data_IF_747559802064
#
_entry.id   IF_747559802064
#
_cell.length_a   1.000
_cell.length_b   1.000
_cell.length_c   1.000
_cell.angle_alpha   90.00
_cell.angle_beta   90.00
_cell.angle_gamma   90.00
#
_symmetry.space_group_name_H-M   'P 1'
#
loop_
_entity.id
_entity.type
_entity.pdbx_description
1 polymer ?
#
# COMPACT_ATOMS: atom_id res chain seq x y z
N UNK A 1 -39.64 44.62 17.56
CA UNK A 1 -38.61 43.60 16.88
C UNK A 1 -37.54 44.05 17.11
N UNK A 2 -36.90 42.64 17.74
CA UNK A 2 -35.36 43.07 18.23
C UNK A 2 -34.58 41.75 17.47
N UNK A 3 -33.76 42.68 17.01
CA UNK A 3 -32.67 41.83 15.97
C UNK A 3 -31.70 40.66 16.45
N UNK A 4 -32.00 39.62 16.41
CA UNK A 4 -31.12 38.12 17.00
C UNK A 4 -29.74 38.48 15.88
N UNK A 5 -28.47 38.85 17.29
CA UNK A 5 -27.24 39.29 16.43
C UNK A 5 -26.90 37.52 15.80
N UNK A 6 -26.50 37.77 14.66
CA UNK A 6 -25.83 36.37 14.44
C UNK A 6 -24.63 36.42 14.59
N UNK A 7 -24.01 34.98 15.79
CA UNK A 7 -22.78 35.21 15.77
C UNK A 7 -21.65 34.88 14.59
N UNK A 8 -21.03 35.06 13.71
CA UNK A 8 -19.84 34.47 12.95
C UNK A 8 -18.78 34.13 13.59
N UNK A 9 -18.93 32.44 12.81
CA UNK A 9 -17.88 31.51 13.44
C UNK A 9 -16.59 32.23 12.86
N UNK A 10 -15.83 32.37 13.98
CA UNK A 10 -14.42 32.68 13.89
C UNK A 10 -13.87 31.65 13.69
N UNK A 11 -12.61 32.08 12.29
CA UNK A 11 -12.27 30.91 11.25
C UNK A 11 -10.73 30.74 12.05
N UNK A 12 -10.02 31.20 13.05
CA UNK A 12 -9.03 30.61 13.86
C UNK A 12 -9.44 29.72 15.47
N UNK A 13 -10.35 30.33 15.98
CA UNK A 13 -11.23 29.63 16.23
C UNK A 13 -12.03 27.66 15.63
N UNK A 14 -12.16 28.15 14.82
CA UNK A 14 -12.75 26.65 13.41
C UNK A 14 -11.45 26.02 13.41
N UNK A 15 -10.54 26.57 12.88
CA UNK A 15 -9.59 25.82 12.54
C UNK A 15 -8.71 24.78 13.90
N UNK A 16 -8.35 26.14 14.62
CA UNK A 16 -8.31 25.41 15.91
C UNK A 16 -8.78 24.02 17.09
N UNK A 17 -10.02 24.62 16.27
CA UNK A 17 -11.07 23.18 17.24
C UNK A 17 -11.37 22.19 16.24
N UNK A 18 -10.75 22.19 15.19
CA UNK A 18 -11.14 21.28 14.14
C UNK A 18 -10.96 19.64 14.59
N UNK A 19 -11.63 19.18 15.01
CA UNK A 19 -11.33 17.30 15.45
C UNK A 19 -11.34 16.64 14.55
N UNK A 20 -10.74 15.68 14.16
CA UNK A 20 -10.51 14.64 12.84
C UNK A 20 -12.06 13.50 12.83
N UNK A 21 -12.37 13.93 11.78
CA UNK A 21 -13.64 13.38 11.83
C UNK A 21 -13.08 11.97 12.05
N UNK A 22 -13.52 11.14 12.72
CA UNK A 22 -13.69 9.55 12.75
C UNK A 22 -13.17 9.16 11.40
N UNK A 23 -12.37 7.87 11.52
CA UNK A 23 -12.53 6.68 10.23
C UNK A 23 -13.86 6.04 10.08
N UNK A 24 -13.99 5.91 9.06
CA UNK A 24 -15.09 4.58 8.88
C UNK A 24 -14.62 3.44 9.23
N UNK A 25 -14.98 2.77 10.24
CA UNK A 25 -14.08 1.94 11.01
C UNK A 25 -14.13 0.00 9.80
N UNK A 26 -14.52 0.59 8.55
CA UNK A 26 -14.41 -0.43 7.61
C UNK A 26 -13.77 0.35 6.49
N UNK A 27 -12.83 -0.19 5.83
CA UNK A 27 -12.68 0.81 4.39
C UNK A 27 -13.35 0.08 3.66
N UNK A 28 -14.39 1.14 2.79
CA UNK A 28 -15.99 0.35 1.86
C UNK A 28 -14.84 -0.41 0.41
N UNK A 29 -13.73 -0.54 0.45
CA UNK A 29 -12.56 -1.18 -0.64
C UNK A 29 -12.03 -2.22 -0.48
N UNK A 30 -12.56 -2.99 0.80
CA UNK A 30 -12.20 -4.74 1.27
C UNK A 30 -12.05 -5.33 0.07
N UNK A 31 -11.37 -6.22 -0.24
CA UNK A 31 -11.18 -7.33 -1.50
C UNK A 31 -11.84 -8.22 -1.30
N UNK A 32 -13.16 -8.92 -1.78
CA UNK A 32 -14.31 -9.85 -1.58
C UNK A 32 -13.54 -11.14 -1.93
N UNK A 33 -12.63 -11.27 -3.01
CA UNK A 33 -11.64 -12.24 -2.99
C UNK A 33 -10.16 -12.26 -2.86
N UNK A 34 -9.77 -13.55 -2.95
CA UNK A 34 -7.76 -13.72 -2.65
C UNK A 34 -7.22 -13.38 -4.12
N UNK A 35 -6.18 -12.51 -3.87
CA UNK A 35 -5.59 -11.63 -4.84
C UNK A 35 -6.34 -10.56 -5.76
N UNK A 36 -7.48 -10.36 -4.98
CA UNK A 36 -7.58 -9.12 -6.00
C UNK A 36 -7.04 -7.92 -5.89
N UNK A 37 -6.55 -7.91 -4.92
CA UNK A 37 -5.37 -6.39 -4.18
C UNK A 37 -4.63 -6.90 -3.32
N UNK A 38 -4.14 -7.01 -3.77
CA UNK A 38 -2.51 -7.06 -3.06
C UNK A 38 -1.76 -6.08 -2.54
N UNK A 39 -1.16 -5.73 -1.35
CA UNK A 39 -0.49 -4.16 -0.81
C UNK A 39 1.46 -4.77 -0.86
N UNK A 40 1.77 -3.72 -0.96
CA UNK A 40 3.14 -3.86 -1.30
C UNK A 40 3.98 -2.83 -0.49
N UNK A 41 4.81 -3.12 0.58
CA UNK A 41 6.13 -2.38 1.04
C UNK A 41 7.31 -2.82 1.16
N UNK A 42 8.07 -1.63 0.90
CA UNK A 42 9.44 -2.08 0.63
C UNK A 42 10.20 -1.07 2.34
N UNK A 43 10.66 -2.48 2.79
CA UNK A 43 11.45 -1.21 4.01
C UNK A 43 12.73 -1.68 4.38
N UNK A 44 13.43 -0.47 4.77
CA UNK A 44 15.40 -0.51 4.63
C UNK A 44 15.67 1.19 4.05
N UNK A 45 17.29 1.18 4.49
CA UNK A 45 18.18 -0.58 4.89
C UNK A 45 17.95 -0.20 6.36
N UNK A 46 18.10 -1.95 6.92
CA UNK A 46 18.54 -1.89 7.84
C UNK A 46 19.89 -2.03 8.54
N UNK A 47 20.08 -1.36 9.19
CA UNK A 47 21.34 -0.93 9.87
C UNK A 47 22.35 -2.76 9.97
N UNK A 48 21.43 -3.47 10.55
CA UNK A 48 22.46 -4.76 10.56
C UNK A 48 22.09 -5.62 9.37
N UNK A 49 22.90 -5.99 8.27
CA UNK A 49 22.73 -6.78 6.90
C UNK A 49 22.50 -8.33 7.52
N UNK A 50 22.42 -8.96 6.60
CA UNK A 50 21.69 -10.72 7.13
C UNK A 50 23.08 -11.13 6.52
N UNK A 51 23.14 -12.39 6.82
CA UNK A 51 24.48 -13.24 6.64
C UNK A 51 25.19 -13.22 5.06
N UNK A 52 23.56 -12.50 4.24
CA UNK A 52 23.60 -13.07 2.92
C UNK A 52 23.87 -11.62 2.37
N UNK A 53 24.28 -10.12 3.13
CA UNK A 53 24.37 -9.10 2.95
C UNK A 53 23.09 -8.40 2.42
N UNK A 54 22.02 -8.73 2.93
CA UNK A 54 20.72 -7.87 2.30
C UNK A 54 19.97 -6.96 3.45
N UNK A 55 19.64 -6.07 2.95
CA UNK A 55 20.05 -5.12 3.72
C UNK A 55 18.30 -4.29 4.12
N UNK A 56 17.40 -4.81 2.86
CA UNK A 56 16.16 -4.16 2.53
C UNK A 56 14.86 -5.64 2.63
N UNK A 57 14.11 -5.59 2.24
CA UNK A 57 12.84 -6.57 2.41
C UNK A 57 11.48 -5.93 1.80
N UNK A 58 10.99 -6.64 1.19
CA UNK A 58 9.37 -6.25 0.40
C UNK A 58 8.30 -7.39 1.33
N UNK A 59 7.41 -7.29 1.20
CA UNK A 59 6.32 -7.47 2.05
C UNK A 59 5.38 -7.47 0.52
N UNK A 60 4.46 -8.62 0.20
CA UNK A 60 3.43 -8.69 -0.47
C UNK A 60 2.28 -9.11 0.85
N UNK A 61 1.08 -8.69 0.81
CA UNK A 61 0.22 -9.14 1.46
C UNK A 61 -1.16 -8.88 1.03
N UNK A 62 -1.99 -10.48 1.12
CA UNK A 62 -3.27 -10.12 0.61
C UNK A 62 -4.43 -9.55 1.41
N UNK A 63 -5.37 -8.52 0.40
CA UNK A 63 -5.88 -8.18 1.50
C UNK A 63 -7.07 -9.13 1.48
N UNK A 64 -7.13 -10.01 1.59
CA UNK A 64 -8.81 -10.77 1.91
C UNK A 64 -8.38 -11.67 2.84
N UNK A 65 -7.26 -12.42 2.62
CA UNK A 65 -6.84 -14.09 3.42
C UNK A 65 -5.77 -13.20 4.26
N UNK A 66 -5.15 -11.84 4.25
CA UNK A 66 -3.91 -11.35 5.05
C UNK A 66 -2.59 -12.24 4.80
N UNK A 67 -2.72 -13.49 3.96
CA UNK A 67 -1.16 -14.00 3.52
C UNK A 67 -0.06 -12.85 3.17
N UNK A 68 0.87 -13.41 3.65
CA UNK A 68 1.78 -12.60 3.23
C UNK A 68 3.28 -13.00 3.22
N UNK A 69 3.91 -12.77 2.42
CA UNK A 69 5.31 -13.09 1.90
C UNK A 69 6.40 -11.85 1.73
N UNK A 70 6.84 -12.37 2.59
CA UNK A 70 8.21 -11.77 2.66
C UNK A 70 9.49 -11.81 2.06
N UNK A 71 10.06 -10.79 1.26
CA UNK A 71 11.63 -11.71 0.44
C UNK A 71 12.73 -10.36 0.80
N UNK A 72 13.83 -10.82 1.12
CA UNK A 72 14.81 -10.83 1.51
C UNK A 72 15.66 -9.94 0.30
N UNK A 73 16.06 -8.54 -0.38
CA UNK A 73 16.56 -7.74 -0.99
C UNK A 73 17.98 -7.00 -0.76
N UNK A 74 18.91 -7.61 -1.21
CA UNK A 74 20.20 -6.40 -1.56
C UNK A 74 20.10 -5.17 -1.79
N UNK A 75 19.84 -5.48 -2.81
CA UNK A 75 18.94 -3.92 -3.56
C UNK A 75 17.23 -3.35 -3.44
N UNK A 76 17.21 -2.00 -3.80
CA UNK A 76 15.09 -2.46 -4.19
C UNK A 76 14.91 -2.01 -5.13
N UNK A 77 15.80 -2.31 -6.43
CA UNK A 77 15.81 -2.50 -8.11
C UNK A 77 15.23 -3.83 -7.95
N UNK A 78 15.31 -4.63 -7.20
CA UNK A 78 14.54 -6.33 -6.58
C UNK A 78 13.40 -6.74 -7.04
N UNK A 79 12.96 -5.83 -6.43
CA UNK A 79 11.05 -5.56 -6.05
C UNK A 79 10.86 -6.13 -7.30
N UNK A 80 10.92 -5.92 -8.76
CA UNK A 80 9.82 -6.18 -9.81
C UNK A 80 10.23 -7.56 -9.86
N UNK A 81 11.17 -7.86 -9.99
CA UNK A 81 11.68 -9.22 -10.12
C UNK A 81 11.40 -10.48 -8.81
N UNK A 82 11.16 -10.28 -7.89
CA UNK A 82 10.23 -10.65 -6.46
C UNK A 82 8.74 -10.56 -6.91
N UNK A 83 8.07 -9.62 -6.78
CA UNK A 83 7.16 -9.54 -7.21
C UNK A 83 6.12 -10.59 -8.17
N UNK A 84 6.94 -11.00 -9.98
CA UNK A 84 6.75 -11.68 -10.32
C UNK A 84 7.40 -12.88 -10.09
N UNK A 85 7.62 -13.58 -9.14
CA UNK A 85 8.20 -14.54 -8.21
C UNK A 85 6.80 -14.69 -7.66
N UNK A 86 6.50 -13.92 -6.69
CA UNK A 86 5.41 -13.62 -5.81
C UNK A 86 4.23 -13.83 -6.59
N UNK A 87 3.88 -13.75 -7.65
CA UNK A 87 2.59 -13.70 -8.34
C UNK A 87 2.79 -15.39 -9.33
N UNK A 88 3.68 -15.51 -9.91
CA UNK A 88 3.71 -16.68 -10.21
C UNK A 88 3.29 -18.04 -9.04
N UNK A 89 3.94 -17.66 -7.75
CA UNK A 89 3.58 -18.31 -6.91
C UNK A 89 2.13 -18.53 -6.43
N UNK A 90 1.84 -17.21 -6.18
CA UNK A 90 0.24 -17.18 -5.55
C UNK A 90 -0.89 -17.41 -6.71
N UNK A 91 -0.89 -17.30 -7.64
CA UNK A 91 -1.77 -17.88 -9.06
C UNK A 91 -1.57 -19.61 -9.29
N UNK A 92 -0.55 -20.14 -8.94
CA UNK A 92 -0.68 -21.54 -8.83
C UNK A 92 -0.92 -22.14 -7.88
N UNK A 93 -0.80 -21.20 -6.78
CA UNK A 93 -1.30 -21.60 -5.18
C UNK A 93 -2.91 -21.73 -5.42
N UNK A 94 -3.14 -21.04 -5.77
CA UNK A 94 -5.03 -20.27 -5.42
C UNK A 94 -5.47 -20.61 -6.40
N UNK A 95 -5.42 -20.64 -7.88
CA UNK A 95 -5.48 -20.69 -9.45
C UNK A 95 -6.45 -19.25 -9.90
N UNK A 96 -6.22 -18.27 -8.72
CA UNK A 96 -6.70 -17.44 -9.45
C UNK A 96 -5.77 -16.29 -9.37
N UNK A 97 -6.04 -15.05 -10.46
CA UNK A 97 -5.44 -14.02 -11.24
C UNK A 97 -5.13 -12.73 -9.90
N UNK A 98 -3.97 -12.35 -9.70
CA UNK A 98 -3.65 -11.00 -9.21
C UNK A 98 -4.21 -9.94 -10.01
N UNK A 99 -4.96 -8.88 -9.34
CA UNK A 99 -5.85 -7.79 -9.97
C UNK A 99 -5.38 -6.52 -9.95
N UNK A 100 -5.28 -6.51 -8.90
CA UNK A 100 -4.79 -5.05 -8.32
C UNK A 100 -3.74 -4.91 -7.55
N UNK A 101 -2.33 -4.17 -7.98
CA UNK A 101 -1.06 -4.33 -6.87
C UNK A 101 -1.21 -2.53 -6.60
N UNK A 102 -0.93 -2.88 -5.21
CA UNK A 102 -1.16 -1.22 -4.41
C UNK A 102 0.18 -1.20 -3.57
N UNK A 103 0.83 -0.16 -3.76
CA UNK A 103 1.93 0.39 -3.15
C UNK A 103 1.68 2.00 -3.07
N UNK A 104 3.03 2.33 -1.91
CA UNK A 104 3.28 3.60 -1.86
C UNK A 104 4.05 4.20 -3.83
N UNK A 105 4.46 5.64 -3.61
CA UNK A 105 4.75 5.93 -4.88
C UNK A 105 6.24 5.42 -5.24
N UNK A 106 6.88 5.00 -4.48
CA UNK A 106 8.32 4.31 -4.67
C UNK A 106 8.91 4.38 -5.77
N UNK A 107 10.46 4.50 -6.08
CA UNK A 107 10.75 4.38 -7.47
C UNK A 107 10.77 2.72 -7.81
N UNK A 108 11.02 1.96 -7.41
CA UNK A 108 10.70 0.84 -7.59
C UNK A 108 9.71 -0.20 -7.74
N UNK A 109 8.40 0.96 -7.51
CA UNK A 109 7.10 0.54 -8.22
C UNK A 109 6.92 0.89 -9.45
N UNK A 110 7.28 2.30 -9.91
CA UNK A 110 7.51 3.45 -10.88
C UNK A 110 8.34 2.79 -12.01
N UNK A 111 9.10 1.71 -11.44
CA UNK A 111 10.11 1.41 -12.52
C UNK A 111 9.34 0.95 -14.13
N UNK A 112 9.87 1.31 -15.03
CA UNK A 112 9.86 0.37 -16.19
C UNK A 112 9.39 -1.02 -16.08
N UNK A 113 10.03 -1.79 -15.45
CA UNK A 113 10.19 -3.39 -15.49
C UNK A 113 8.75 -3.61 -14.87
N UNK A 114 8.43 -2.76 -14.26
CA UNK A 114 7.47 -3.38 -13.34
C UNK A 114 5.88 -2.97 -13.66
N UNK A 115 6.03 -1.44 -14.18
CA UNK A 115 5.11 -1.04 -15.18
C UNK A 115 4.71 -2.23 -16.43
N UNK A 116 5.52 -2.89 -17.06
CA UNK A 116 5.86 -3.67 -18.62
C UNK A 116 5.00 -5.08 -17.97
N UNK A 117 5.65 -5.56 -16.78
CA UNK A 117 5.18 -6.66 -16.01
C UNK A 117 3.59 -6.66 -16.12
N UNK A 118 3.15 -5.54 -15.34
CA UNK A 118 1.54 -5.39 -14.65
C UNK A 118 1.04 -5.10 -16.07
N UNK A 119 1.38 -4.54 -16.64
CA UNK A 119 0.55 -4.20 -18.29
C UNK A 119 0.47 -5.63 -19.13
N UNK A 120 1.27 -6.62 -19.07
CA UNK A 120 1.28 -7.80 -19.91
C UNK A 120 0.53 -9.04 -18.97
N UNK A 121 0.46 -8.80 -17.65
CA UNK A 121 -0.50 -9.26 -16.66
C UNK A 121 -2.11 -8.73 -16.51
N UNK A 122 -2.24 -7.89 -17.33
CA UNK A 122 -3.52 -7.17 -16.47
C UNK A 122 -4.15 -6.36 -15.49
N UNK A 123 -2.53 -6.33 -14.44
CA UNK A 123 -2.47 -6.30 -13.00
C UNK A 123 -2.75 -4.36 -13.22
N UNK A 124 -3.29 -3.82 -12.12
CA UNK A 124 -4.00 -2.79 -12.44
C UNK A 124 -2.95 -2.43 -10.95
N UNK A 125 -1.91 -0.97 -11.30
CA UNK A 125 -1.23 -0.35 -9.76
C UNK A 125 -2.13 0.70 -9.69
N UNK A 126 -1.84 0.83 -8.33
CA UNK A 126 -2.59 1.43 -7.56
C UNK A 126 -1.52 2.56 -6.06
N UNK A 127 -1.24 3.32 -6.86
CA UNK A 127 -0.70 4.43 -5.56
C UNK A 127 -1.34 5.14 -4.55
N UNK A 128 -0.70 4.66 -3.12
CA UNK A 128 -1.17 5.61 -2.20
C UNK A 128 -1.12 6.77 -2.00
N UNK A 129 -1.11 7.98 -2.13
CA UNK A 129 -1.23 9.60 -2.12
C UNK A 129 -0.07 9.98 -0.80
N UNK A 130 0.80 10.53 -1.18
CA UNK A 130 2.18 11.15 -0.62
C UNK A 130 1.90 11.28 0.99
N UNK A 131 0.75 11.29 1.63
CA UNK A 131 0.51 12.25 2.78
C UNK A 131 -0.71 11.29 3.41
N UNK A 132 -1.10 10.36 3.20
CA UNK A 132 -1.53 9.17 3.87
C UNK A 132 -1.03 7.69 3.93
N UNK A 133 0.14 8.07 5.11
CA UNK A 133 1.03 6.94 5.64
C UNK A 133 0.09 5.79 6.44
N UNK A 134 -1.78 6.02 6.79
CA UNK A 134 -2.18 5.08 7.47
C UNK A 134 -3.15 4.34 6.88
N UNK A 135 -3.03 4.26 5.20
CA UNK A 135 -3.93 3.40 4.45
C UNK A 135 -2.92 2.12 3.84
N UNK A 136 -1.58 2.00 3.73
CA UNK A 136 -1.30 0.53 3.71
C UNK A 136 -1.49 0.03 5.43
N UNK A 137 -2.13 -1.04 5.00
CA UNK A 137 -2.46 -1.40 6.77
C UNK A 137 -1.33 -1.61 7.46
N UNK A 138 -1.10 -1.20 8.67
CA UNK A 138 -0.45 -1.15 9.40
C UNK A 138 0.02 -2.70 9.93
N UNK A 139 0.19 -3.28 9.31
CA UNK A 139 0.61 -4.53 9.96
C UNK A 139 2.36 -4.91 9.78
N UNK A 140 3.04 -3.44 9.75
CA UNK A 140 3.98 -3.21 10.48
C UNK A 140 3.72 -2.25 11.36
#
# INVERSE_FOLDING_TARGET
>A
MTSVKQWELCDGCALGKQTRVSYMKSSPNRAKHVLEVVHSDVCGPMQTPTFGGKRYFVTFIDDKSHFCVVYLLRNKSEVAAKFAEFVAFAETQTGKRVQTLRSDNGGEYTSGAMAKFCADRGIVQKFTPPSLVRKLPCYL
#
